data_IF_505766426586
#
_entry.id   IF_505766426586
#
_cell.length_a   1.000
_cell.length_b   1.000
_cell.length_c   1.000
_cell.angle_alpha   90.00
_cell.angle_beta   90.00
_cell.angle_gamma   90.00
#
_symmetry.space_group_name_H-M   'P 1'
#
loop_
_entity.id
_entity.type
_entity.pdbx_description
1 polymer ?
#
# COMPACT_ATOMS: atom_id res chain seq x y z
N UNK A 1 18.31 30.27 6.78
CA UNK A 1 17.57 29.23 7.67
C UNK A 1 15.91 28.95 7.10
N UNK A 2 16.14 28.04 6.42
CA UNK A 2 14.93 28.16 5.76
C UNK A 2 13.31 27.90 7.09
N UNK A 3 12.34 28.39 6.42
CA UNK A 3 11.26 28.49 7.41
C UNK A 3 10.82 26.94 7.35
N UNK A 4 10.05 26.41 8.41
CA UNK A 4 9.39 25.67 8.37
C UNK A 4 8.17 25.59 7.27
N UNK A 5 8.81 24.02 6.81
CA UNK A 5 7.75 23.25 6.02
C UNK A 5 6.81 24.60 4.37
N UNK A 6 7.88 25.57 4.23
CA UNK A 6 7.74 26.51 3.08
C UNK A 6 7.55 25.86 2.04
N UNK A 7 7.05 26.29 1.11
CA UNK A 7 6.77 26.26 -0.27
C UNK A 7 7.76 25.54 -0.86
N UNK A 8 9.51 25.21 -0.20
CA UNK A 8 10.46 24.83 -0.80
C UNK A 8 10.83 23.73 0.16
N UNK A 9 10.34 23.40 0.89
CA UNK A 9 10.12 22.23 1.83
C UNK A 9 10.80 21.03 1.35
N UNK A 10 11.56 20.24 1.88
CA UNK A 10 12.20 19.47 0.81
C UNK A 10 13.18 19.30 -0.01
N UNK A 11 13.05 20.77 -0.74
CA UNK A 11 13.38 20.80 -2.13
C UNK A 11 14.72 22.20 -1.34
N UNK A 12 16.29 21.11 -1.94
CA UNK A 12 17.38 21.69 -2.04
C UNK A 12 18.53 22.52 -3.15
N UNK A 13 18.04 22.45 -3.75
CA UNK A 13 18.48 22.99 -5.79
C UNK A 13 17.59 23.75 -5.86
N UNK A 14 17.87 24.83 -7.32
CA UNK A 14 16.93 25.58 -8.32
C UNK A 14 16.39 24.58 -8.99
N UNK A 15 16.97 23.62 -9.46
CA UNK A 15 16.57 22.41 -10.40
C UNK A 15 15.31 21.66 -9.77
N UNK A 16 15.56 20.97 -8.14
CA UNK A 16 14.84 20.30 -7.28
C UNK A 16 13.46 21.10 -7.38
N UNK A 17 13.34 22.60 -7.25
CA UNK A 17 12.19 23.25 -7.52
C UNK A 17 11.59 23.22 -8.28
N UNK A 18 12.41 23.79 -9.84
CA UNK A 18 11.91 23.96 -10.97
C UNK A 18 10.72 22.88 -11.21
N UNK A 19 11.34 21.38 -10.96
CA UNK A 19 10.85 19.97 -11.23
C UNK A 19 9.87 19.90 -10.70
N UNK A 20 9.80 20.31 -9.22
CA UNK A 20 8.74 19.34 -8.08
C UNK A 20 7.44 20.76 -8.63
N UNK A 21 7.55 22.12 -8.70
CA UNK A 21 6.83 23.36 -8.71
C UNK A 21 6.08 23.24 -10.17
N UNK A 22 7.32 23.34 -11.84
CA UNK A 22 6.41 23.36 -12.70
C UNK A 22 5.82 21.79 -13.35
N UNK A 23 6.45 20.49 -12.76
CA UNK A 23 5.93 19.67 -13.28
C UNK A 23 5.30 18.50 -12.13
N UNK A 24 5.71 18.29 -11.17
CA UNK A 24 4.77 17.28 -10.03
C UNK A 24 4.17 17.79 -9.08
N UNK A 25 3.74 18.80 -8.97
CA UNK A 25 2.91 19.17 -7.97
C UNK A 25 1.30 19.56 -8.24
N UNK A 26 1.45 19.97 -9.64
CA UNK A 26 0.10 19.76 -10.13
C UNK A 26 -0.44 18.33 -10.74
N UNK A 27 0.29 17.43 -10.80
CA UNK A 27 0.28 16.31 -11.55
C UNK A 27 -1.34 15.31 -10.83
N UNK A 28 -1.95 15.09 -11.54
CA UNK A 28 -3.22 13.77 -10.57
C UNK A 28 -2.62 13.12 -9.99
N UNK A 29 -3.11 12.36 -8.44
CA UNK A 29 -2.74 11.49 -7.57
C UNK A 29 -3.36 9.77 -8.23
N UNK A 30 -2.82 8.85 -8.24
CA UNK A 30 -3.53 7.93 -8.77
C UNK A 30 -2.90 6.42 -7.44
N UNK A 31 -3.79 6.50 -6.97
CA UNK A 31 -3.48 5.68 -5.64
C UNK A 31 -3.65 4.22 -5.44
N UNK A 32 -2.95 3.51 -6.55
CA UNK A 32 -3.04 1.91 -6.80
C UNK A 32 -3.16 1.02 -5.49
N UNK A 33 -2.61 1.27 -4.81
CA UNK A 33 -3.30 0.77 -3.07
C UNK A 33 -3.46 1.76 -2.12
N UNK A 34 -4.16 0.95 -1.52
CA UNK A 34 -4.56 2.12 -0.09
C UNK A 34 -5.36 0.34 0.35
N UNK A 35 -6.15 1.00 1.65
CA UNK A 35 -6.79 0.35 3.04
C UNK A 35 -7.93 1.23 3.06
N UNK A 36 -8.54 2.25 2.10
CA UNK A 36 -9.34 3.35 2.33
C UNK A 36 -10.88 2.12 2.27
N UNK A 37 -11.79 2.35 3.19
CA UNK A 37 -13.16 1.75 3.44
C UNK A 37 -13.83 2.33 2.15
N UNK A 38 -14.41 1.84 0.75
CA UNK A 38 -15.16 2.04 -0.33
C UNK A 38 -16.22 2.28 0.43
N UNK A 39 -17.17 1.68 1.60
CA UNK A 39 -18.44 2.10 2.22
C UNK A 39 -18.23 3.78 2.30
N UNK A 40 -17.43 4.05 2.71
CA UNK A 40 -17.43 5.65 3.54
C UNK A 40 -17.43 6.72 2.02
N UNK A 41 -17.08 6.33 0.93
CA UNK A 41 -17.04 6.71 -0.10
C UNK A 41 -17.84 6.94 -0.70
N UNK A 42 -18.51 5.62 -1.27
CA UNK A 42 -20.04 5.52 -1.56
C UNK A 42 -21.19 6.11 -0.32
N UNK A 43 -21.13 6.65 0.43
CA UNK A 43 -21.91 7.40 1.36
C UNK A 43 -21.74 8.75 1.49
N UNK A 44 -20.20 9.07 1.10
CA UNK A 44 -20.15 10.80 1.50
C UNK A 44 -19.83 10.95 2.86
N UNK A 45 -19.07 10.14 3.63
CA UNK A 45 -19.12 9.80 5.12
C UNK A 45 -18.67 11.62 5.39
N UNK A 46 -18.98 11.76 6.63
CA UNK A 46 -18.19 13.30 7.34
C UNK A 46 -17.75 13.29 8.55
N UNK A 47 -16.69 13.33 8.73
CA UNK A 47 -16.23 12.80 10.29
C UNK A 47 -16.89 14.16 11.31
N UNK A 48 -16.69 13.38 12.87
CA UNK A 48 -16.96 14.59 13.33
C UNK A 48 -16.09 15.91 14.08
N UNK A 49 -14.93 14.54 14.10
CA UNK A 49 -13.51 15.34 14.52
C UNK A 49 -12.19 14.80 13.95
N UNK A 50 -11.22 15.14 14.22
CA UNK A 50 -9.88 14.86 13.61
C UNK A 50 -9.38 14.20 14.12
N UNK A 51 -9.57 13.30 15.27
CA UNK A 51 -9.68 12.02 15.34
C UNK A 51 -9.84 11.05 15.16
N UNK A 52 -10.80 10.61 14.44
CA UNK A 52 -11.44 9.80 13.77
C UNK A 52 -11.03 9.60 12.65
N UNK A 53 -10.38 11.13 12.06
CA UNK A 53 -9.85 10.54 10.39
C UNK A 53 -7.92 10.21 10.97
N UNK A 54 -7.35 10.84 12.01
CA UNK A 54 -6.30 9.94 11.99
C UNK A 54 -5.67 8.95 12.85
N UNK A 55 -6.78 8.84 13.78
CA UNK A 55 -6.39 8.06 15.12
C UNK A 55 -7.46 6.54 14.84
N UNK A 56 -8.18 6.53 14.17
CA UNK A 56 -9.05 5.73 13.67
C UNK A 56 -8.88 3.88 13.24
N UNK A 57 -7.90 4.24 12.36
CA UNK A 57 -7.35 2.97 12.00
C UNK A 57 -5.53 2.68 12.06
N UNK A 58 -4.62 4.15 12.63
CA UNK A 58 -3.43 4.20 11.96
C UNK A 58 -2.42 3.76 12.83
N UNK A 59 -2.46 2.45 13.07
CA UNK A 59 -1.18 1.95 13.49
C UNK A 59 0.33 2.38 13.51
N UNK A 60 0.80 3.55 12.62
CA UNK A 60 2.14 4.39 12.65
C UNK A 60 1.88 5.17 14.18
N UNK A 61 0.98 5.87 14.04
CA UNK A 61 0.32 6.80 15.09
C UNK A 61 0.15 6.41 16.24
N UNK A 62 -0.34 5.07 16.51
CA UNK A 62 -0.44 4.07 17.70
C UNK A 62 0.32 4.17 18.50
N UNK A 63 1.61 3.18 17.37
CA UNK A 63 3.06 3.13 17.80
C UNK A 63 3.95 3.83 18.02
N UNK A 64 3.90 4.81 17.45
CA UNK A 64 4.94 6.14 18.05
C UNK A 64 4.28 6.50 19.53
N UNK A 65 2.88 6.91 19.72
CA UNK A 65 2.13 7.11 20.87
C UNK A 65 2.86 6.29 22.48
N UNK A 66 2.79 5.30 21.96
CA UNK A 66 3.40 3.59 22.77
C UNK A 66 4.54 4.26 23.26
N UNK A 67 5.69 4.66 22.09
CA UNK A 67 6.87 4.55 22.54
C UNK A 67 7.17 6.19 22.96
N UNK A 68 6.15 6.94 23.43
CA UNK A 68 6.13 7.85 24.08
C UNK A 68 5.84 7.39 25.17
N UNK A 69 5.24 6.52 25.64
CA UNK A 69 4.63 6.23 27.16
C UNK A 69 3.51 6.39 27.28
N UNK A 70 2.53 6.59 26.33
CA UNK A 70 0.88 6.78 25.85
C UNK A 70 0.56 5.73 26.67
N UNK A 71 -0.05 5.51 27.41
CA UNK A 71 -1.02 4.64 28.18
C UNK A 71 -2.38 4.60 27.43
N UNK A 72 -2.75 2.78 26.88
CA UNK A 72 -3.55 2.25 25.82
C UNK A 72 -4.95 2.93 25.89
N UNK A 73 -5.24 3.21 27.15
CA UNK A 73 -6.66 3.59 27.10
C UNK A 73 -6.76 5.05 26.02
N UNK A 74 -5.46 5.90 25.81
CA UNK A 74 -5.95 7.10 24.78
C UNK A 74 -5.09 6.91 23.31
N UNK A 75 -5.52 5.39 23.19
CA UNK A 75 -4.80 5.19 21.70
C UNK A 75 -5.64 4.51 21.09
N UNK A 76 -6.55 3.24 21.41
CA UNK A 76 -6.81 1.78 21.01
C UNK A 76 -8.30 2.02 21.83
N UNK A 77 -8.34 2.48 23.26
CA UNK A 77 -8.84 2.45 24.52
C UNK A 77 -9.94 3.16 23.74
N UNK A 78 -10.95 2.88 25.53
CA UNK A 78 -11.70 3.98 25.73
C UNK A 78 -12.18 5.67 26.09
N UNK A 79 -10.89 5.90 25.95
CA UNK A 79 -10.49 7.48 26.28
C UNK A 79 -11.58 8.32 25.06
N UNK A 80 -11.95 9.84 25.77
CA UNK A 80 -12.79 10.73 24.68
C UNK A 80 -11.93 10.87 23.54
N UNK A 81 -12.46 10.80 22.33
CA UNK A 81 -11.72 12.19 21.07
C UNK A 81 -10.62 12.98 21.15
N UNK A 82 -11.31 13.81 22.07
CA UNK A 82 -10.75 14.90 22.75
C UNK A 82 -9.35 14.98 23.03
N UNK A 83 -9.32 14.00 24.52
CA UNK A 83 -8.36 13.23 24.89
C UNK A 83 -7.33 12.66 23.97
N UNK A 84 -7.34 11.39 23.31
CA UNK A 84 -6.61 10.80 22.46
C UNK A 84 -6.00 12.18 21.58
N UNK A 85 -6.61 13.13 21.06
CA UNK A 85 -5.91 14.21 19.96
C UNK A 85 -4.77 14.76 20.84
N UNK A 86 -5.27 15.18 21.99
CA UNK A 86 -4.23 16.07 23.20
C UNK A 86 -3.27 15.07 22.95
N UNK A 87 -3.53 13.63 23.57
CA UNK A 87 -1.76 12.70 23.88
C UNK A 87 -1.44 12.45 22.26
N UNK A 88 -2.01 12.29 20.97
CA UNK A 88 -1.02 12.75 19.77
C UNK A 88 -0.14 13.95 19.93
N UNK A 89 -0.94 15.25 19.85
CA UNK A 89 -0.64 16.41 19.68
C UNK A 89 1.06 17.10 21.11
N UNK A 90 0.78 15.85 22.19
CA UNK A 90 1.65 16.15 23.00
C UNK A 90 3.03 15.24 22.15
N UNK A 91 2.99 14.07 21.45
CA UNK A 91 3.66 13.24 20.79
C UNK A 91 4.12 13.74 19.93
N UNK A 92 3.52 14.17 18.81
CA UNK A 92 3.87 14.83 17.52
C UNK A 92 5.01 15.69 17.77
N UNK A 93 4.00 16.65 18.42
CA UNK A 93 5.39 17.78 18.60
C UNK A 93 6.96 17.29 19.10
N UNK A 94 7.61 16.41 19.39
CA UNK A 94 8.66 15.55 20.12
C UNK A 94 9.25 14.81 18.64
N UNK A 95 8.29 14.56 17.85
CA UNK A 95 8.82 13.54 16.57
C UNK A 95 9.16 14.07 15.87
N UNK A 96 10.70 14.78 16.17
CA UNK A 96 11.96 14.82 15.29
C UNK A 96 12.37 13.37 15.01
N UNK A 97 13.08 13.79 13.00
CA UNK A 97 12.92 12.74 12.64
C UNK A 97 12.04 11.94 11.94
N UNK A 98 10.89 12.10 12.77
CA UNK A 98 9.78 11.50 12.46
C UNK A 98 9.38 11.31 11.37
N UNK A 99 8.67 10.59 10.17
CA UNK A 99 8.09 11.04 8.90
C UNK A 99 6.65 11.65 9.42
N UNK A 100 5.99 10.55 10.95
CA UNK A 100 4.77 11.28 11.14
C UNK A 100 4.87 13.31 11.35
N UNK A 101 5.74 13.62 12.02
CA UNK A 101 5.51 15.09 12.02
C UNK A 101 5.70 15.73 10.93
N UNK A 102 6.14 15.24 9.13
CA UNK A 102 6.23 15.80 8.35
C UNK A 102 4.64 15.83 7.63
N UNK A 103 4.38 14.30 7.74
CA UNK A 103 2.81 14.09 7.24
C UNK A 103 1.43 14.59 7.90
N UNK A 104 1.47 14.97 9.25
CA UNK A 104 0.89 15.61 10.21
C UNK A 104 0.74 16.86 9.94
N UNK A 105 1.80 17.66 9.72
CA UNK A 105 1.73 18.83 9.14
C UNK A 105 1.50 19.27 7.81
N UNK A 106 1.76 18.34 7.03
CA UNK A 106 1.05 18.90 5.41
C UNK A 106 0.15 18.35 5.39
N UNK A 107 -0.55 17.44 5.78
CA UNK A 107 -2.66 17.28 6.35
C UNK A 107 -2.53 18.67 6.82
N UNK A 108 -2.25 19.13 7.53
CA UNK A 108 -2.87 20.27 8.69
C UNK A 108 -2.79 21.47 7.65
N UNK A 109 -1.53 21.46 6.91
CA UNK A 109 -1.38 22.83 5.99
C UNK A 109 -2.70 22.98 4.64
N UNK A 110 -2.88 21.35 4.27
CA UNK A 110 -3.43 21.33 2.83
C UNK A 110 -4.74 21.36 3.27
N UNK A 111 -5.49 20.56 4.45
CA UNK A 111 -6.52 19.96 4.16
C UNK A 111 -7.57 21.77 5.44
N UNK A 112 -6.51 21.84 6.69
CA UNK A 112 -7.02 22.54 7.27
C UNK A 112 -6.20 24.47 6.92
N UNK A 113 -5.41 24.59 6.39
CA UNK A 113 -4.61 25.91 6.48
C UNK A 113 -4.13 26.25 7.31
N UNK A 114 -3.60 25.32 8.11
CA UNK A 114 -2.73 25.53 9.69
C UNK A 114 -1.37 25.59 9.06
N UNK A 115 -0.54 26.46 9.43
CA UNK A 115 0.45 26.49 9.21
C UNK A 115 1.95 26.50 10.74
N UNK A 116 1.22 26.65 11.41
CA UNK A 116 1.62 26.83 12.73
C UNK A 116 2.02 25.19 13.18
N UNK A 117 2.75 24.74 14.33
CA UNK A 117 3.08 23.81 14.85
C UNK A 117 2.22 22.95 16.04
N UNK A 118 1.86 21.59 15.26
CA UNK A 118 0.78 20.95 16.85
C UNK A 118 2.09 20.47 17.73
N UNK A 119 1.56 21.00 18.84
CA UNK A 119 2.22 20.16 20.14
C UNK A 119 1.02 20.54 20.69
N UNK A 120 1.55 20.32 22.55
CA UNK A 120 0.80 20.20 23.32
C UNK A 120 0.34 22.03 23.74
N UNK A 121 1.29 22.71 23.58
CA UNK A 121 1.01 24.00 23.26
C UNK A 121 -0.13 24.79 22.22
N UNK A 122 -0.50 23.97 21.48
CA UNK A 122 -1.50 24.36 20.40
C UNK A 122 -2.74 23.13 20.25
N UNK A 123 -2.82 22.51 20.47
CA UNK A 123 -3.19 21.28 20.91
C UNK A 123 -5.33 21.57 20.89
N UNK A 124 -5.55 22.27 21.44
CA UNK A 124 -6.56 23.09 21.62
C UNK A 124 -7.10 24.16 20.37
N UNK A 125 -6.27 24.71 19.99
CA UNK A 125 -6.40 25.36 18.64
C UNK A 125 -6.51 24.50 17.55
N UNK A 126 -5.56 23.91 17.22
CA UNK A 126 -5.59 22.54 16.42
C UNK A 126 -6.92 22.06 16.06
N UNK A 127 -7.42 21.83 17.77
CA UNK A 127 -8.83 20.64 17.84
C UNK A 127 -9.67 21.66 17.04
N UNK A 128 -9.76 22.66 17.55
CA UNK A 128 -10.99 23.57 17.22
C UNK A 128 -11.09 24.03 15.76
N UNK A 129 -9.82 24.30 15.14
CA UNK A 129 -10.16 24.76 13.81
C UNK A 129 -10.04 23.50 12.95
N UNK A 130 -9.55 22.58 13.38
CA UNK A 130 -10.25 21.51 12.67
C UNK A 130 -11.25 20.95 12.74
N UNK A 131 -11.72 20.62 13.55
CA UNK A 131 -13.13 20.08 14.08
C UNK A 131 -14.27 21.36 13.38
N UNK A 132 -13.97 22.56 13.39
CA UNK A 132 -14.75 23.67 12.77
C UNK A 132 -14.74 23.58 11.12
N UNK A 133 -13.86 23.28 10.57
CA UNK A 133 -13.64 22.75 9.02
C UNK A 133 -14.17 21.78 8.58
N UNK A 134 -14.14 20.42 9.54
CA UNK A 134 -14.41 18.67 9.25
C UNK A 134 -16.24 19.25 8.71
N UNK A 135 -16.71 20.28 9.40
CA UNK A 135 -18.26 20.27 9.82
C UNK A 135 -18.59 20.67 8.26
N UNK A 136 -17.60 21.53 7.42
CA UNK A 136 -18.11 22.39 6.33
C UNK A 136 -18.72 21.14 4.84
N UNK A 137 -19.10 21.19 4.41
CA UNK A 137 -19.52 20.08 3.05
C UNK A 137 -18.40 19.87 2.55
N UNK A 138 -17.55 21.03 1.58
CA UNK A 138 -16.24 20.68 1.36
C UNK A 138 -15.11 19.90 2.26
N UNK A 139 -15.56 19.44 3.37
CA UNK A 139 -14.56 18.00 4.25
C UNK A 139 -15.40 17.15 4.08
N UNK A 140 -16.17 16.24 3.47
CA UNK A 140 -16.56 15.02 2.84
C UNK A 140 -15.50 14.63 2.78
N UNK A 141 -16.03 13.24 2.92
CA UNK A 141 -14.87 11.80 1.81
C UNK A 141 -14.96 12.41 0.71
N UNK A 142 -15.52 12.44 -0.09
CA UNK A 142 -15.68 12.00 -1.77
C UNK A 142 -15.10 13.94 -1.95
N UNK A 143 -15.36 14.85 -0.44
CA UNK A 143 -14.51 16.21 -1.55
C UNK A 143 -13.29 16.30 -1.06
N UNK A 144 -12.52 15.47 0.17
CA UNK A 144 -11.22 15.25 0.50
C UNK A 144 -10.26 14.67 -0.63
N UNK A 145 -10.77 13.19 -1.16
CA UNK A 145 -10.56 12.74 -2.28
C UNK A 145 -10.25 14.16 -3.73
N UNK A 146 -11.07 14.73 -4.20
CA UNK A 146 -11.18 15.62 -5.22
C UNK A 146 -10.15 16.60 -5.03
N UNK A 147 -10.18 17.03 -3.86
CA UNK A 147 -9.32 18.72 -3.53
C UNK A 147 -7.86 18.07 -3.70
N UNK A 148 -7.45 16.66 -3.03
CA UNK A 148 -6.40 15.87 -3.44
C UNK A 148 -6.06 15.76 -4.89
N UNK A 149 -6.62 16.19 -6.04
CA UNK A 149 -6.56 15.59 -7.12
C UNK A 149 -6.57 14.39 -7.23
N UNK A 150 -7.04 13.42 -6.84
CA UNK A 150 -7.26 12.08 -7.19
C UNK A 150 -7.99 11.13 -8.19
N UNK A 151 -7.20 10.52 -8.95
CA UNK A 151 -8.21 10.31 -10.49
C UNK A 151 -8.85 8.80 -10.08
N UNK A 152 -7.72 7.89 -9.10
CA UNK A 152 -8.31 6.28 -9.33
C UNK A 152 -7.48 6.08 -7.72
N UNK A 153 -8.73 5.42 -7.32
CA UNK A 153 -8.14 4.56 -5.90
C UNK A 153 -8.19 3.03 -6.13
N UNK A 154 -7.28 2.23 -5.75
CA UNK A 154 -7.71 1.00 -5.72
C UNK A 154 -7.39 0.69 -4.16
N UNK A 155 -8.85 -0.25 -3.70
CA UNK A 155 -8.77 -0.67 -2.36
C UNK A 155 -8.00 -1.62 -2.33
N UNK A 156 -8.10 -2.50 -1.09
CA UNK A 156 -7.80 -3.88 -0.91
C UNK A 156 -8.94 -4.75 -0.32
N UNK A 157 -9.36 -5.97 -1.34
CA UNK A 157 -10.70 -6.07 -1.30
C UNK A 157 -10.46 -7.82 -0.92
N UNK A 158 -10.92 -8.57 0.27
CA UNK A 158 -10.71 -10.57 -0.05
C UNK A 158 -11.87 -10.98 -1.21
N UNK A 159 -11.62 -11.78 -1.36
CA UNK A 159 -12.38 -12.96 -2.31
C UNK A 159 -13.84 -13.11 -2.17
N UNK A 160 -14.15 -13.25 -0.57
CA UNK A 160 -15.72 -12.77 -0.26
C UNK A 160 -15.93 -11.94 -0.33
N UNK A 161 -15.87 -11.04 -0.88
CA UNK A 161 -16.35 -9.64 -0.87
C UNK A 161 -17.39 -9.19 -1.96
N UNK A 162 -18.87 -9.23 -1.63
CA UNK A 162 -19.80 -8.22 -2.73
C UNK A 162 -19.49 -7.34 -3.59
N UNK A 163 -18.49 -7.07 -3.24
CA UNK A 163 -18.31 -5.09 -4.07
C UNK A 163 -19.45 -4.08 -4.39
N UNK A 164 -20.24 -4.26 -3.18
CA UNK A 164 -21.66 -3.72 -3.37
C UNK A 164 -21.47 -1.91 -3.56
N UNK A 165 -20.12 -1.71 -2.71
CA UNK A 165 -19.37 -0.12 -2.62
C UNK A 165 -18.84 0.20 -3.36
N UNK A 166 -18.43 -0.34 -4.59
CA UNK A 166 -17.66 -0.02 -5.49
C UNK A 166 -18.50 0.04 -7.06
N UNK A 167 -20.11 -0.88 -6.99
CA UNK A 167 -20.47 -0.92 -7.50
C UNK A 167 -21.84 0.42 -7.63
N UNK A 168 -22.03 0.69 -6.25
CA UNK A 168 -22.80 1.97 -6.38
C UNK A 168 -22.27 3.51 -6.32
N UNK A 169 -20.75 3.48 -6.33
CA UNK A 169 -19.84 4.81 -6.74
C UNK A 169 -19.49 4.06 -8.37
N UNK A 170 -19.53 3.15 -8.70
CA UNK A 170 -19.21 3.31 -9.78
C UNK A 170 -20.70 4.09 -11.09
N UNK A 171 -21.46 3.00 -10.43
CA UNK A 171 -23.04 3.60 -10.87
C UNK A 171 -23.70 5.51 -10.62
N UNK A 172 -22.32 5.85 -9.81
CA UNK A 172 -23.02 7.28 -9.56
C UNK A 172 -22.13 8.37 -10.22
N UNK A 173 -22.96 9.07 -11.21
CA UNK A 173 -22.03 10.05 -12.21
C UNK A 173 -21.82 11.53 -11.55
N UNK A 174 -22.25 11.70 -10.27
CA UNK A 174 -21.84 12.64 -9.19
C UNK A 174 -20.26 13.02 -8.88
N UNK A 175 -19.78 11.49 -9.15
CA UNK A 175 -18.39 11.57 -8.79
C UNK A 175 -17.89 10.47 -9.73
N UNK A 176 -17.01 11.54 -10.37
CA UNK A 176 -15.93 11.20 -11.23
C UNK A 176 -14.47 10.38 -11.09
N UNK A 177 -14.46 9.93 -9.79
CA UNK A 177 -13.24 9.44 -9.24
C UNK A 177 -13.42 7.93 -9.28
N UNK A 178 -12.34 7.44 -9.88
CA UNK A 178 -12.51 5.97 -9.62
C UNK A 178 -12.12 5.32 -8.66
N UNK A 179 -12.84 3.94 -8.14
CA UNK A 179 -12.44 3.44 -7.43
C UNK A 179 -12.45 2.35 -7.63
N UNK A 180 -11.89 0.93 -7.60
CA UNK A 180 -11.82 -0.39 -8.19
C UNK A 180 -10.97 -1.14 -6.76
N UNK A 181 -11.57 -2.51 -7.34
CA UNK A 181 -11.27 -3.18 -6.45
C UNK A 181 -9.61 -3.93 -6.42
N UNK A 182 -8.89 -4.11 -5.49
CA UNK A 182 -7.96 -4.83 -6.06
C UNK A 182 -7.52 -6.77 -5.16
N UNK A 183 -7.18 -7.29 -6.04
CA UNK A 183 -7.82 -8.78 -5.01
C UNK A 183 -6.30 -9.30 -3.85
N UNK A 184 -7.28 -9.54 -3.15
CA UNK A 184 -6.07 -10.26 -1.73
C UNK A 184 -6.88 -11.53 -1.66
N UNK A 185 -6.37 -12.40 -2.15
CA UNK A 185 -6.41 -13.79 -1.71
C UNK A 185 -5.95 -14.22 -0.57
N UNK A 186 -5.13 -13.61 0.27
CA UNK A 186 -4.15 -14.65 1.28
C UNK A 186 -4.86 -15.16 2.38
N UNK A 187 -6.46 -14.93 2.91
CA UNK A 187 -6.86 -16.16 3.55
C UNK A 187 -7.05 -17.51 2.98
N UNK A 188 -7.57 -17.04 1.67
CA UNK A 188 -7.32 -18.26 0.80
C UNK A 188 -6.25 -19.30 0.60
N UNK A 189 -4.99 -18.63 0.94
CA UNK A 189 -3.70 -19.26 0.63
C UNK A 189 -3.12 -19.39 2.67
N UNK A 190 -3.44 -18.95 3.35
CA UNK A 190 -3.02 -18.93 4.36
C UNK A 190 -3.50 -20.30 5.16
N UNK A 191 -3.56 -21.92 4.84
CA UNK A 191 -3.75 -22.69 5.12
C UNK A 191 -3.55 -22.93 6.80
N UNK A 192 -2.72 -22.70 7.52
CA UNK A 192 -2.19 -22.55 8.92
C UNK A 192 -2.82 -22.01 10.10
N UNK A 193 -4.16 -21.10 9.36
CA UNK A 193 -5.08 -20.21 9.96
C UNK A 193 -5.94 -21.15 10.94
N UNK A 194 -6.35 -21.15 12.29
CA UNK A 194 -7.23 -21.63 12.56
C UNK A 194 -8.59 -21.71 12.15
N UNK A 195 -9.08 -20.30 11.87
CA UNK A 195 -10.17 -19.84 11.00
C UNK A 195 -10.27 -20.29 9.40
N UNK A 196 -9.21 -21.21 8.93
CA UNK A 196 -8.97 -21.07 7.62
C UNK A 196 -10.57 -22.06 7.25
N UNK A 197 -10.62 -23.26 7.92
CA UNK A 197 -12.27 -23.65 6.86
C UNK A 197 -13.46 -23.07 7.27
N UNK A 198 -13.56 -22.23 8.33
CA UNK A 198 -14.79 -21.06 8.18
C UNK A 198 -14.55 -20.24 7.26
N UNK A 199 -13.09 -19.83 6.91
CA UNK A 199 -13.22 -19.10 5.95
C UNK A 199 -13.20 -20.01 4.48
N UNK A 200 -12.99 -20.73 3.86
CA UNK A 200 -13.63 -21.38 2.91
C UNK A 200 -15.02 -21.95 3.02
N UNK A 201 -16.12 -22.13 4.03
CA UNK A 201 -17.20 -22.00 3.87
C UNK A 201 -17.93 -20.73 3.54
N UNK A 202 -16.86 -19.63 3.81
CA UNK A 202 -17.95 -18.38 3.36
C UNK A 202 -17.51 -17.91 2.20
N UNK A 203 -16.35 -18.41 1.55
CA UNK A 203 -16.37 -18.08 0.16
C UNK A 203 -16.95 -18.73 -1.02
N UNK A 204 -17.17 -20.53 -0.12
CA UNK A 204 -18.07 -21.19 -0.72
C UNK A 204 -19.68 -20.88 -0.92
N UNK A 205 -19.79 -20.21 -0.12
CA UNK A 205 -21.45 -19.32 -0.20
C UNK A 205 -21.30 -17.87 -1.24
N UNK A 206 -19.81 -17.19 -0.99
CA UNK A 206 -19.68 -16.35 -2.17
C UNK A 206 -19.85 -16.73 -3.17
N UNK A 207 -19.63 -17.68 -3.94
CA UNK A 207 -19.29 -18.23 -5.21
C UNK A 207 -20.76 -19.50 -5.39
N UNK A 208 -21.32 -19.70 -4.65
CA UNK A 208 -22.34 -20.65 -5.25
C UNK A 208 -21.57 -22.09 -5.37
N UNK A 209 -20.56 -22.21 -4.73
CA UNK A 209 -19.93 -23.29 -4.81
C UNK A 209 -19.53 -24.54 -3.98
N UNK A 210 -18.83 -25.50 -4.28
CA UNK A 210 -18.83 -26.15 -2.99
C UNK A 210 -16.93 -26.84 -3.42
N UNK A 211 -16.32 -26.41 -1.65
CA UNK A 211 -14.85 -26.90 -1.77
C UNK A 211 -14.50 -27.94 -1.24
N UNK A 212 -14.17 -28.81 -1.61
CA UNK A 212 -13.72 -29.82 -1.00
C UNK A 212 -12.64 -31.13 -1.13
N UNK A 213 -11.96 -30.31 -2.30
CA UNK A 213 -10.48 -30.35 -3.02
C UNK A 213 -10.03 -29.00 -3.02
N UNK A 214 -8.68 -29.05 -3.54
CA UNK A 214 -7.77 -28.10 -3.99
C UNK A 214 -7.88 -27.96 -5.70
N UNK A 215 -8.58 -28.46 -5.99
CA UNK A 215 -9.22 -28.25 -7.09
C UNK A 215 -10.41 -27.20 -7.36
N UNK A 216 -10.99 -27.53 -6.26
CA UNK A 216 -12.44 -26.75 -6.23
C UNK A 216 -12.55 -25.46 -5.68
N UNK A 217 -11.06 -25.65 -4.66
CA UNK A 217 -10.60 -24.26 -4.29
C UNK A 217 -10.48 -23.27 -5.38
N UNK A 218 -9.48 -23.90 -6.31
CA UNK A 218 -9.26 -23.07 -7.58
C UNK A 218 -10.15 -22.75 -8.25
N UNK A 219 -11.26 -23.11 -8.76
CA UNK A 219 -12.07 -23.09 -9.73
C UNK A 219 -13.23 -22.41 -9.19
N UNK A 220 -12.96 -22.43 -7.49
CA UNK A 220 -14.20 -21.21 -6.97
C UNK A 220 -13.78 -19.48 -6.63
N UNK A 221 -11.66 -20.07 -6.54
CA UNK A 221 -11.14 -18.54 -6.66
C UNK A 221 -11.49 -17.91 -8.07
N UNK A 222 -11.50 -18.93 -9.37
CA UNK A 222 -11.43 -18.43 -10.73
C UNK A 222 -12.56 -17.63 -10.88
N UNK A 223 -13.83 -18.06 -10.06
CA UNK A 223 -14.97 -17.67 -10.72
C UNK A 223 -15.21 -16.32 -9.66
N UNK A 224 -14.48 -15.88 -8.50
CA UNK A 224 -14.82 -14.98 -8.13
C UNK A 224 -13.57 -14.13 -8.71
N UNK A 225 -12.62 -14.16 -9.13
CA UNK A 225 -11.84 -13.57 -10.11
C UNK A 225 -12.26 -13.09 -11.28
N UNK A 226 -13.01 -13.55 -12.14
CA UNK A 226 -13.96 -13.18 -13.05
C UNK A 226 -15.05 -12.31 -12.81
N UNK A 227 -15.63 -12.26 -11.63
CA UNK A 227 -16.35 -11.25 -11.43
C UNK A 227 -16.11 -10.31 -10.73
N UNK A 228 -14.60 -10.08 -10.04
CA UNK A 228 -13.76 -8.93 -9.54
C UNK A 228 -13.20 -8.07 -10.93
N UNK A 229 -13.07 -8.96 -12.06
CA UNK A 229 -12.23 -8.26 -13.07
C UNK A 229 -13.68 -7.44 -13.79
N UNK A 230 -15.02 -8.08 -13.60
CA UNK A 230 -15.82 -7.33 -14.43
C UNK A 230 -15.90 -5.86 -13.50
N UNK A 231 -15.51 -5.81 -12.56
CA UNK A 231 -16.15 -4.82 -11.52
C UNK A 231 -14.92 -3.86 -11.60
N UNK A 232 -13.71 -4.26 -13.05
CA UNK A 232 -12.60 -3.28 -13.48
C UNK A 232 -11.15 -3.62 -12.53
N UNK A 233 -11.15 -4.63 -11.34
CA UNK A 233 -9.80 -4.86 -11.17
C UNK A 233 -8.68 -5.14 -11.55
N UNK A 234 -8.02 -4.59 -12.06
CA UNK A 234 -6.46 -5.11 -12.38
C UNK A 234 -5.35 -5.33 -12.03
N UNK A 235 -5.53 -5.53 -10.50
CA UNK A 235 -4.28 -5.85 -9.70
C UNK A 235 -4.88 -6.67 -8.70
N UNK A 236 -3.51 -7.46 -8.19
CA UNK A 236 -3.65 -8.51 -7.06
C UNK A 236 -2.74 -7.94 -6.14
N UNK A 237 -2.77 -8.50 -4.55
CA UNK A 237 -1.51 -7.63 -3.57
C UNK A 237 -1.85 -8.99 -2.49
N UNK A 238 -0.63 -9.34 -2.26
CA UNK A 238 -0.14 -10.49 -1.04
C UNK A 238 0.57 -9.96 0.06
N UNK A 239 0.17 -9.93 0.92
CA UNK A 239 1.17 -10.07 2.32
C UNK A 239 1.26 -11.62 2.61
N UNK A 240 2.95 -11.29 2.33
CA UNK A 240 3.72 -12.67 2.71
C UNK A 240 4.92 -12.36 3.65
N UNK A 241 4.53 -13.41 4.12
CA UNK A 241 6.06 -13.38 5.12
C UNK A 241 7.16 -13.37 4.03
N UNK A 242 7.43 -13.82 3.40
CA UNK A 242 8.49 -14.32 2.80
C UNK A 242 8.30 -14.59 0.88
N UNK A 243 8.66 -14.04 0.11
CA UNK A 243 7.83 -14.74 -0.97
C UNK A 243 8.45 -16.21 -1.37
N UNK A 244 7.77 -17.45 -1.39
CA UNK A 244 8.40 -18.79 -0.76
C UNK A 244 8.17 -19.41 -2.08
N UNK A 245 9.49 -20.57 -1.92
CA UNK A 245 9.33 -21.56 -3.18
C UNK A 245 9.85 -22.73 -2.77
N UNK A 246 8.58 -24.24 -2.58
CA UNK A 246 8.76 -25.30 -2.05
C UNK A 246 7.65 -26.07 -3.25
N UNK A 247 8.63 -26.36 -4.43
CA UNK A 247 7.81 -27.15 -5.06
C UNK A 247 7.27 -28.74 -4.62
N UNK A 248 6.34 -28.79 -5.17
CA UNK A 248 5.41 -30.69 -4.49
C UNK A 248 4.67 -30.75 -5.86
N UNK A 249 4.32 -32.39 -5.69
CA UNK A 249 3.82 -32.49 -6.73
C UNK A 249 2.01 -32.29 -6.51
N UNK A 250 0.91 -32.35 -7.54
CA UNK A 250 -0.28 -31.94 -6.96
C UNK A 250 -0.70 -32.88 -6.27
N UNK A 251 -0.69 -33.91 -6.21
CA UNK A 251 -1.04 -35.50 -4.81
C UNK A 251 -0.49 -34.65 -3.85
N UNK A 252 0.67 -34.56 -3.33
CA UNK A 252 1.08 -33.71 -1.82
C UNK A 252 0.13 -32.46 -1.56
N UNK A 253 -0.27 -31.56 -2.72
CA UNK A 253 -0.53 -30.41 -2.41
C UNK A 253 -1.83 -30.82 -1.93
N UNK A 254 -2.50 -31.42 -2.69
CA UNK A 254 -3.74 -31.77 -2.49
C UNK A 254 -3.89 -32.71 -1.26
N UNK A 255 -3.27 -33.78 -0.72
CA UNK A 255 -3.44 -34.36 0.47
C UNK A 255 -2.90 -33.77 1.40
N UNK A 256 -2.09 -32.48 1.36
CA UNK A 256 -2.35 -30.99 2.11
C UNK A 256 -3.71 -30.76 2.51
N UNK A 257 -3.84 -30.42 1.52
CA UNK A 257 -5.56 -29.79 1.54
C UNK A 257 -6.13 -30.51 2.64
N UNK A 258 -6.42 -31.96 1.73
CA UNK A 258 -7.35 -32.70 2.75
C UNK A 258 -7.32 -32.66 4.09
N UNK A 259 -5.60 -32.94 4.52
CA UNK A 259 -5.19 -33.04 5.51
C UNK A 259 -5.91 -32.02 6.63
N UNK A 260 -5.79 -30.96 5.66
CA UNK A 260 -6.62 -29.71 6.80
C UNK A 260 -7.93 -29.48 6.78
N UNK A 261 -8.66 -30.20 6.13
CA UNK A 261 -9.92 -29.77 5.90
C UNK A 261 -10.60 -30.79 7.03
N UNK A 262 -9.63 -32.26 7.16
CA UNK A 262 -10.09 -33.12 8.26
C UNK A 262 -9.81 -32.26 9.75
N UNK A 263 -9.29 -31.40 9.79
CA UNK A 263 -9.35 -30.73 11.01
C UNK A 263 -7.40 -30.97 11.64
N UNK A 264 -6.37 -32.02 11.12
CA UNK A 264 -5.16 -32.55 11.39
C UNK A 264 -4.19 -31.43 11.43
N UNK A 265 -3.61 -30.83 11.84
CA UNK A 265 -2.26 -29.94 11.51
C UNK A 265 -1.38 -30.43 10.88
N UNK A 266 -1.10 -29.59 9.86
CA UNK A 266 0.00 -29.37 8.86
C UNK A 266 1.38 -29.12 9.22
N UNK A 267 2.72 -29.94 8.64
CA UNK A 267 4.01 -29.44 8.83
C UNK A 267 4.23 -28.31 8.83
N UNK A 268 5.02 -27.51 8.63
CA UNK A 268 5.64 -26.09 8.05
C UNK A 268 5.79 -26.89 6.78
N UNK A 269 6.77 -27.73 5.92
CA UNK A 269 6.96 -28.02 4.62
C UNK A 269 5.03 -28.20 3.67
N UNK A 270 4.56 -29.00 4.79
CA UNK A 270 3.43 -29.43 3.55
C UNK A 270 2.65 -27.64 3.45
N UNK A 271 2.79 -27.00 4.44
CA UNK A 271 2.27 -25.52 4.38
C UNK A 271 2.81 -24.63 3.01
N UNK A 272 4.26 -24.68 3.51
CA UNK A 272 4.73 -23.70 2.54
C UNK A 272 4.75 -24.16 0.67
N UNK A 273 4.50 -25.89 0.68
CA UNK A 273 4.17 -26.67 -0.62
C UNK A 273 2.79 -26.40 -1.11
N UNK A 274 1.73 -26.43 -0.15
CA UNK A 274 0.91 -25.47 -0.26
C UNK A 274 0.38 -24.36 -0.59
N UNK A 275 1.07 -23.35 -0.01
CA UNK A 275 1.60 -21.74 -0.54
C UNK A 275 2.11 -21.30 -1.98
N UNK A 276 3.39 -22.48 -1.99
CA UNK A 276 3.57 -21.57 -3.36
C UNK A 276 2.63 -22.49 -4.30
N UNK A 277 2.21 -23.85 -4.22
CA UNK A 277 1.46 -24.11 -5.56
C UNK A 277 0.09 -23.01 -5.49
N UNK A 278 -0.07 -22.79 -4.66
CA UNK A 278 -1.33 -21.23 -4.71
C UNK A 278 -0.90 -20.27 -5.05
N UNK A 279 0.40 -19.63 -4.99
CA UNK A 279 0.86 -18.35 -5.77
C UNK A 279 0.80 -18.54 -6.71
N UNK A 280 1.69 -19.99 -7.57
CA UNK A 280 1.64 -20.27 -8.65
C UNK A 280 0.69 -20.32 -9.22
N UNK A 281 -0.43 -20.57 -8.91
CA UNK A 281 -1.59 -20.83 -9.51
C UNK A 281 -1.81 -19.56 -9.70
N UNK A 282 -1.87 -18.41 -8.40
CA UNK A 282 -3.18 -17.01 -8.70
C UNK A 282 -1.91 -16.31 -9.52
N UNK A 283 -0.28 -16.56 -10.18
CA UNK A 283 0.22 -16.17 -10.31
C UNK A 283 -0.10 -16.12 -12.42
N UNK A 284 -0.40 -17.51 -12.58
CA UNK A 284 -0.88 -17.72 -13.93
C UNK A 284 -1.90 -17.13 -14.27
N UNK A 285 -3.41 -16.69 -13.34
CA UNK A 285 -4.55 -16.63 -13.41
C UNK A 285 -4.27 -15.46 -13.62
N UNK A 286 -3.53 -14.33 -12.87
CA UNK A 286 -2.99 -13.32 -13.30
C UNK A 286 -2.58 -12.84 -14.96
N UNK A 287 -1.35 -13.56 -15.01
CA UNK A 287 -1.58 -13.39 -16.24
C UNK A 287 -2.16 -13.44 -17.40
N UNK A 288 -3.24 -14.63 -16.92
CA UNK A 288 -4.37 -14.62 -17.91
C UNK A 288 -5.15 -13.84 -17.85
N UNK A 289 -5.83 -13.34 -16.85
CA UNK A 289 -6.37 -12.05 -16.83
C UNK A 289 -5.56 -10.46 -17.07
N UNK A 290 -4.55 -10.29 -17.65
CA UNK A 290 -3.74 -9.31 -17.33
C UNK A 290 -3.78 -8.67 -16.75
N UNK A 291 -3.81 -8.98 -15.23
CA UNK A 291 -3.25 -8.03 -13.94
C UNK A 291 -2.16 -8.11 -13.45
N UNK A 292 -2.03 -6.75 -13.11
CA UNK A 292 -0.22 -6.50 -12.02
C UNK A 292 -0.62 -7.53 -10.90
N UNK A 293 0.34 -8.15 -10.56
CA UNK A 293 0.69 -9.03 -9.31
C UNK A 293 1.77 -8.26 -8.36
N UNK A 294 0.86 -7.78 -7.11
CA UNK A 294 2.22 -6.62 -6.33
C UNK A 294 1.96 -7.98 -4.77
N UNK A 295 3.45 -8.07 -4.53
CA UNK A 295 4.31 -9.22 -3.62
C UNK A 295 4.68 -8.16 -2.38
N UNK A 296 3.77 -7.60 -1.24
CA UNK A 296 4.35 -7.73 -0.24
C UNK A 296 5.02 -8.58 0.66
N UNK A 297 5.90 -7.93 1.03
CA UNK A 297 6.60 -9.75 1.99
C UNK A 297 7.69 -8.98 3.00
N UNK A 298 8.68 -9.33 4.27
CA UNK A 298 9.11 -9.25 5.03
C UNK A 298 8.51 -8.36 6.15
N UNK A 299 7.50 -8.90 6.61
CA UNK A 299 6.51 -8.56 7.82
C UNK A 299 6.81 -10.08 8.56
N UNK A 300 6.89 -9.49 10.18
CA UNK A 300 6.96 -10.65 11.24
C UNK A 300 5.67 -9.96 11.80
N UNK A 301 4.58 -10.78 11.58
CA UNK A 301 3.29 -10.45 12.09
C UNK A 301 3.35 -10.70 13.95
N UNK A 302 2.44 -9.67 14.11
CA UNK A 302 1.73 -9.96 16.00
C UNK A 302 2.95 -10.46 17.07
N UNK A 303 4.22 -9.65 16.98
CA UNK A 303 5.03 -10.41 18.02
C UNK A 303 5.06 -9.91 19.44
N UNK A 304 3.97 -9.33 20.21
CA UNK A 304 3.29 -8.69 21.07
C UNK A 304 1.93 -10.01 21.47
N UNK A 305 2.16 -10.99 21.51
CA UNK A 305 1.43 -11.88 21.94
C UNK A 305 0.41 -11.24 23.46
N UNK A 306 0.95 -10.73 24.24
CA UNK A 306 -0.26 -10.56 25.18
C UNK A 306 -1.08 -9.31 24.60
N UNK A 307 -0.80 -8.40 23.86
CA UNK A 307 -1.37 -7.01 23.24
C UNK A 307 -1.79 -7.89 22.07
N UNK A 308 -1.71 -8.56 20.97
CA UNK A 308 -2.53 -9.46 20.83
C UNK A 308 -3.80 -9.87 20.88
N UNK A 309 -3.32 -10.56 22.16
CA UNK A 309 -4.71 -11.55 22.84
C UNK A 309 -5.90 -10.23 23.34
N UNK A 310 -5.22 -8.81 23.36
CA UNK A 310 -5.96 -7.19 24.27
C UNK A 310 -6.65 -7.26 22.92
N UNK A 311 -6.08 -6.83 22.18
CA UNK A 311 -6.19 -5.98 21.18
C UNK A 311 -6.69 -6.48 19.85
N UNK A 312 -5.53 -7.58 19.11
CA UNK A 312 -6.28 -8.12 17.59
C UNK A 312 -4.98 -7.95 17.26
N UNK A 313 -4.85 -8.16 15.65
CA UNK A 313 -4.47 -7.86 14.38
C UNK A 313 -4.18 -6.22 13.96
N UNK A 314 -3.11 -6.10 13.29
CA UNK A 314 -2.83 -4.58 13.20
C UNK A 314 -2.89 -3.37 13.73
N UNK A 315 -2.37 -3.57 14.78
CA UNK A 315 -2.63 -2.91 15.90
C UNK A 315 -1.32 -1.93 16.46
N UNK A 316 -0.38 -2.21 15.41
CA UNK A 316 1.18 -1.53 15.61
C UNK A 316 2.56 -2.72 16.57
N UNK A 317 1.98 -3.39 16.57
CA UNK A 317 3.18 -5.06 17.33
C UNK A 317 4.02 -5.83 16.09
N UNK A 318 3.92 -5.36 14.56
CA UNK A 318 5.02 -6.49 13.89
C UNK A 318 6.03 -5.22 13.47
N UNK A 319 6.78 -6.08 12.76
CA UNK A 319 8.13 -5.51 12.93
C UNK A 319 8.91 -5.90 11.45
N UNK A 320 10.03 -5.96 11.22
CA UNK A 320 10.61 -6.54 10.14
C UNK A 320 11.14 -7.41 10.59
N UNK A 321 10.79 -8.46 8.63
CA UNK A 321 11.42 -9.86 8.97
C UNK A 321 12.78 -9.86 8.51
N UNK A 322 13.74 -10.27 8.80
CA UNK A 322 15.26 -10.74 7.93
C UNK A 322 14.99 -12.35 7.66
N UNK A 323 14.23 -12.95 6.87
CA UNK A 323 14.68 -13.67 6.14
C UNK A 323 15.10 -13.35 4.78
N UNK A 324 15.88 -14.29 4.42
CA UNK A 324 16.70 -14.14 3.20
C UNK A 324 15.86 -14.46 1.89
N UNK A 325 14.64 -14.46 1.40
CA UNK A 325 14.14 -14.81 0.40
C UNK A 325 14.67 -14.66 -1.05
N UNK A 326 16.00 -14.49 -1.29
CA UNK A 326 15.93 -13.84 -2.70
C UNK A 326 16.47 -14.96 -3.23
N UNK A 327 16.95 -16.55 -3.53
CA UNK A 327 16.65 -17.23 -4.36
C UNK A 327 15.69 -17.96 -4.42
N UNK A 328 14.77 -17.92 -3.49
CA UNK A 328 13.14 -18.83 -3.03
C UNK A 328 12.23 -17.57 -4.30
N UNK A 329 12.52 -16.61 -4.03
CA UNK A 329 11.68 -15.48 -4.51
C UNK A 329 12.14 -15.19 -6.76
N UNK A 330 13.65 -15.55 -6.92
CA UNK A 330 14.09 -16.05 -7.71
C UNK A 330 13.66 -17.51 -8.64
N UNK A 331 13.70 -18.44 -7.89
CA UNK A 331 12.89 -19.36 -8.49
C UNK A 331 11.67 -19.19 -8.67
N UNK A 332 10.76 -18.69 -7.63
CA UNK A 332 9.78 -18.86 -7.87
C UNK A 332 9.04 -18.05 -9.62
N UNK A 333 9.54 -17.16 -9.00
CA UNK A 333 9.20 -15.87 -11.00
C UNK A 333 9.96 -16.78 -11.93
N UNK A 334 11.17 -17.61 -11.61
CA UNK A 334 11.53 -18.57 -13.02
C UNK A 334 10.62 -19.48 -12.95
N UNK A 335 9.76 -19.95 -12.26
CA UNK A 335 8.87 -21.28 -12.68
C UNK A 335 7.33 -20.39 -13.33
N UNK A 336 6.87 -19.37 -13.06
CA UNK A 336 6.01 -18.55 -13.86
C UNK A 336 6.52 -18.33 -15.04
N UNK A 337 8.03 -17.82 -15.51
CA UNK A 337 8.31 -17.52 -16.21
C UNK A 337 8.98 -18.77 -17.20
N UNK A 338 9.37 -19.85 -16.91
CA UNK A 338 9.51 -20.87 -18.03
C UNK A 338 8.05 -21.29 -18.88
N UNK A 339 7.14 -21.19 -18.62
CA UNK A 339 5.37 -21.59 -19.01
C UNK A 339 5.19 -20.12 -19.69
N UNK A 340 5.97 -18.84 -19.84
CA UNK A 340 5.48 -17.59 -20.05
C UNK A 340 4.60 -17.05 -19.50
N UNK A 341 4.16 -17.09 -18.30
CA UNK A 341 2.98 -16.72 -17.44
C UNK A 341 3.45 -16.05 -16.51
N UNK A 342 4.45 -15.31 -16.06
CA UNK A 342 4.83 -14.52 -15.41
C UNK A 342 4.16 -12.96 -15.35
N UNK A 343 3.44 -12.77 -14.81
CA UNK A 343 2.64 -11.16 -14.95
C UNK A 343 3.46 -10.36 -14.87
N UNK A 344 2.83 -8.94 -15.04
CA UNK A 344 4.07 -7.65 -14.03
C UNK A 344 3.72 -7.77 -13.22
N UNK A 345 5.47 -7.41 -12.52
CA UNK A 345 5.04 -7.91 -10.78
C UNK A 345 5.98 -6.54 -10.24
N UNK A 346 5.26 -6.32 -8.95
CA UNK A 346 5.80 -5.22 -8.13
C UNK A 346 6.50 -6.26 -6.93
N UNK A 347 7.47 -5.56 -6.79
CA UNK A 347 7.60 -6.37 -5.03
C UNK A 347 8.01 -5.26 -4.23
N UNK A 348 7.67 -5.70 -2.92
CA UNK A 348 8.01 -4.46 -2.06
C UNK A 348 8.53 -5.42 -0.61
N UNK A 349 9.44 -4.70 -0.38
CA UNK A 349 9.94 -5.26 1.30
C UNK A 349 9.74 -4.72 2.09
N UNK A 350 9.82 -4.64 3.44
CA UNK A 350 10.16 -4.15 4.45
C UNK A 350 11.39 -3.97 4.44
N UNK A 351 12.03 -5.00 4.69
CA UNK A 351 13.71 -5.09 4.79
C UNK A 351 14.56 -4.36 3.66
N UNK A 352 14.90 -2.86 4.21
CA UNK A 352 15.66 -1.87 3.31
C UNK A 352 17.00 -2.89 2.96
N UNK A 353 17.63 -3.53 3.22
CA UNK A 353 18.99 -4.53 3.48
C UNK A 353 18.19 -5.48 2.01
N UNK A 354 17.36 -5.82 1.90
CA UNK A 354 16.95 -6.81 0.32
C UNK A 354 16.52 -5.48 -0.78
N UNK A 355 16.75 -4.31 -0.40
CA UNK A 355 17.04 -3.65 -2.01
C UNK A 355 17.37 -4.33 -3.25
N UNK A 356 19.16 -4.22 -2.75
CA UNK A 356 20.20 -4.57 -3.99
C UNK A 356 19.74 -5.82 -4.26
N UNK A 357 18.94 -7.06 -3.32
CA UNK A 357 19.02 -8.02 -3.74
C UNK A 357 17.93 -8.01 -4.76
N UNK A 358 16.92 -7.76 -4.10
CA UNK A 358 15.55 -7.48 -5.30
C UNK A 358 15.98 -6.84 -6.51
N UNK A 359 16.80 -5.72 -6.77
CA UNK A 359 17.00 -5.20 -7.99
C UNK A 359 17.99 -6.01 -9.02
N UNK A 360 18.77 -6.94 -8.53
CA UNK A 360 19.65 -7.87 -9.05
C UNK A 360 18.57 -9.36 -9.63
N UNK A 361 17.71 -9.28 -9.20
CA UNK A 361 16.09 -10.37 -9.49
C UNK A 361 15.50 -9.74 -10.74
N UNK A 362 15.07 -8.36 -10.31
CA UNK A 362 14.32 -7.17 -11.43
C UNK A 362 14.96 -8.09 -12.89
N UNK A 363 16.40 -7.74 -12.71
CA UNK A 363 17.12 -7.91 -14.14
C UNK A 363 17.01 -9.11 -15.15
N UNK A 364 16.34 -10.12 -14.07
CA UNK A 364 16.82 -11.77 -14.62
C UNK A 364 15.44 -11.52 -15.45
N UNK A 365 14.53 -11.16 -15.18
CA UNK A 365 12.98 -11.48 -15.82
C UNK A 365 12.42 -10.32 -16.58
N UNK A 366 12.98 -9.17 -17.12
CA UNK A 366 12.70 -8.23 -18.19
C UNK A 366 12.89 -8.73 -19.38
N UNK A 367 11.16 -8.25 -20.14
CA UNK A 367 11.20 -9.03 -21.67
C UNK A 367 10.57 -7.55 -22.13
N UNK A 368 9.70 -7.80 -23.52
CA UNK A 368 9.46 -6.44 -24.24
C UNK A 368 7.73 -6.41 -24.22
N UNK A 369 7.20 -7.23 -23.08
CA UNK A 369 5.82 -7.01 -22.99
C UNK A 369 5.53 -5.91 -22.12
N UNK A 370 6.11 -5.59 -20.90
CA UNK A 370 5.99 -3.99 -20.63
C UNK A 370 7.16 -3.25 -20.44
N UNK A 371 7.09 -1.63 -19.69
CA UNK A 371 8.31 -1.31 -19.64
C UNK A 371 8.41 -1.72 -17.95
N UNK A 372 9.74 -2.02 -17.95
CA UNK A 372 10.35 -2.38 -16.00
C UNK A 372 9.33 -3.52 -16.00
N UNK A 373 8.82 -4.34 -16.27
CA UNK A 373 7.84 -5.63 -16.43
C UNK A 373 8.04 -6.13 -14.91
N UNK A 374 8.94 -6.11 -14.20
CA UNK A 374 9.29 -6.54 -13.04
C UNK A 374 10.08 -5.78 -12.48
N UNK A 375 9.57 -5.13 -10.95
CA UNK A 375 10.09 -3.78 -10.66
C UNK A 375 9.78 -4.01 -9.11
N UNK A 376 10.45 -3.19 -8.28
CA UNK A 376 10.39 -2.54 -6.67
C UNK A 376 9.46 -1.74 -7.02
N UNK A 377 8.55 -2.01 -5.88
CA UNK A 377 7.88 -0.96 -5.58
C UNK A 377 8.40 -0.11 -4.29
N UNK A 378 7.28 1.10 -4.58
CA UNK A 378 7.87 2.18 -3.67
C UNK A 378 8.04 1.67 -2.11
N UNK A 379 9.10 2.31 -1.27
CA UNK A 379 9.75 2.26 0.09
C UNK A 379 8.23 2.08 0.90
N UNK A 380 7.87 0.97 1.41
CA UNK A 380 6.50 0.24 1.87
C UNK A 380 6.71 0.53 3.55
N UNK A 381 5.86 0.84 4.42
CA UNK A 381 5.66 0.97 5.47
C UNK A 381 7.04 0.35 6.29
N UNK A 382 7.49 0.89 7.24
CA UNK A 382 8.92 1.22 8.04
C UNK A 382 10.12 1.91 7.40
N UNK A 383 9.65 1.75 5.80
CA UNK A 383 10.71 3.06 4.94
C UNK A 383 10.07 4.16 3.93
N UNK A 384 8.70 4.15 4.02
CA UNK A 384 7.78 5.33 3.41
C UNK A 384 8.23 6.46 4.26
N UNK A 385 9.63 6.88 4.48
CA UNK A 385 10.10 8.01 5.32
C UNK A 385 10.91 8.66 4.15
N UNK A 386 11.21 10.10 4.52
CA UNK A 386 12.58 10.53 3.37
C UNK A 386 14.04 9.63 2.72
N UNK A 387 14.56 8.80 3.89
CA UNK A 387 15.48 8.01 4.01
C UNK A 387 15.34 7.27 2.91
N UNK A 388 14.42 6.21 3.54
CA UNK A 388 13.84 5.06 2.70
C UNK A 388 13.41 5.13 1.45
N UNK A 389 12.86 6.76 1.02
CA UNK A 389 12.65 6.15 -0.06
C UNK A 389 13.43 6.90 -1.09
N UNK A 390 14.62 7.65 -0.59
CA UNK A 390 15.30 8.11 -1.26
C UNK A 390 16.36 6.93 -1.86
N UNK A 391 16.75 5.70 -0.82
CA UNK A 391 17.49 4.62 -0.64
C UNK A 391 16.63 3.42 -1.85
N UNK A 392 15.77 3.27 -1.35
CA UNK A 392 14.96 2.54 -2.72
C UNK A 392 15.05 3.22 -4.18
N UNK A 393 14.91 4.05 -4.23
CA UNK A 393 14.91 5.09 -5.33
C UNK A 393 16.11 5.14 -6.24
N UNK A 394 17.33 5.37 -4.79
CA UNK A 394 18.60 4.73 -5.45
C UNK A 394 18.94 3.61 -5.97
N UNK A 395 18.81 2.44 -5.09
CA UNK A 395 18.93 1.16 -5.27
C UNK A 395 18.57 0.95 -6.61
N UNK A 396 16.95 1.26 -7.30
CA UNK A 396 16.78 1.11 -8.57
C UNK A 396 16.56 1.85 -9.77
N UNK A 397 17.78 2.74 -9.66
CA UNK A 397 18.21 3.74 -10.62
C UNK A 397 19.27 2.77 -10.96
N UNK A 398 20.16 2.22 -9.94
CA UNK A 398 21.46 1.65 -9.88
C UNK A 398 21.40 0.35 -10.65
N UNK A 399 20.13 -0.27 -10.61
CA UNK A 399 19.85 -1.91 -10.70
C UNK A 399 18.81 -2.23 -11.83
N UNK A 400 18.25 -1.04 -12.15
CA UNK A 400 16.96 -1.59 -12.89
C UNK A 400 16.94 -0.06 -13.40
N UNK A 401 15.29 0.09 -13.59
CA UNK A 401 14.97 1.97 -14.70
C UNK A 401 14.31 2.37 -13.53
N UNK A 402 14.67 3.58 -13.13
CA UNK A 402 14.02 4.56 -12.60
C UNK A 402 13.15 5.33 -12.91
N UNK A 403 13.47 5.93 -14.66
CA UNK A 403 12.27 6.34 -15.29
C UNK A 403 10.77 5.61 -15.34
N UNK A 404 10.85 4.04 -15.74
CA UNK A 404 10.09 3.39 -15.39
C UNK A 404 8.90 3.07 -14.24
N UNK A 405 9.62 3.68 -13.11
CA UNK A 405 9.39 3.59 -11.89
C UNK A 405 7.55 3.84 -11.91
N UNK A 406 6.76 3.07 -11.11
CA UNK A 406 5.03 3.16 -11.17
C UNK A 406 4.40 4.22 -10.08
N UNK A 407 5.64 4.38 -9.46
CA UNK A 407 5.45 5.90 -8.27
C UNK A 407 5.26 5.52 -6.86
N UNK A 408 4.41 6.65 -5.86
CA UNK A 408 3.87 6.28 -4.90
C UNK A 408 2.58 5.64 -4.44
N UNK A 409 2.31 4.77 -3.86
CA UNK A 409 1.05 4.48 -3.65
C UNK A 409 0.90 4.94 -1.60
N UNK A 410 -0.37 5.24 -0.65
CA UNK A 410 -0.39 5.86 0.14
C UNK A 410 -0.19 4.37 1.11
N UNK A 411 -0.88 3.30 0.70
CA UNK A 411 -1.00 1.87 1.85
C UNK A 411 -1.73 2.77 3.29
N UNK A 412 -2.72 3.60 2.98
CA UNK A 412 -3.14 4.23 4.08
C UNK A 412 -5.23 3.86 4.28
N UNK A 413 -5.21 3.96 5.54
CA UNK A 413 -6.78 3.90 5.59
C UNK A 413 -7.29 5.21 6.23
N UNK A 414 -6.45 6.85 5.82
CA UNK A 414 -6.94 7.64 6.12
C UNK A 414 -7.44 8.31 4.43
N UNK A 415 -8.41 9.22 4.64
CA UNK A 415 -8.61 10.09 3.45
C UNK A 415 -7.55 11.64 3.63
N UNK A 416 -7.03 12.10 4.46
CA UNK A 416 -5.85 12.93 4.69
C UNK A 416 -4.71 12.55 4.07
N UNK A 417 -4.22 11.26 3.20
CA UNK A 417 -3.08 10.19 3.33
C UNK A 417 -2.45 10.70 1.59
N UNK A 418 -3.62 11.79 0.95
CA UNK A 418 -2.85 12.30 -0.41
C UNK A 418 -2.15 12.82 0.03
N UNK A 419 -1.53 13.17 0.88
CA UNK A 419 -0.27 13.89 1.12
C UNK A 419 0.75 13.66 1.10
N UNK A 420 0.74 12.47 1.01
CA UNK A 420 1.96 11.49 0.82
C UNK A 420 2.43 11.12 -0.47
N UNK A 421 1.55 11.22 -1.45
CA UNK A 421 1.90 11.66 -2.61
C UNK A 421 3.12 12.79 -3.13
N UNK A 422 2.75 14.67 -2.32
CA UNK A 422 3.06 15.28 -2.41
C UNK A 422 4.49 14.99 -1.74
N UNK A 423 4.68 14.42 -0.40
CA UNK A 423 5.50 13.88 0.02
C UNK A 423 6.87 13.33 -0.72
N UNK A 424 6.31 12.26 -1.68
CA UNK A 424 7.00 11.23 -2.35
C UNK A 424 7.67 12.02 -3.58
N UNK A 425 6.64 13.03 -3.81
CA UNK A 425 7.02 13.91 -5.53
C UNK A 425 8.08 14.90 -5.01
N UNK A 426 8.08 15.71 -3.46
CA UNK A 426 9.21 16.50 -3.01
C UNK A 426 10.43 16.00 -2.90
N UNK A 427 10.80 14.43 -2.42
CA UNK A 427 11.85 14.17 -2.19
C UNK A 427 12.04 13.38 -4.08
N UNK A 428 11.28 12.75 -4.51
CA UNK A 428 11.68 12.19 -6.23
C UNK A 428 12.33 13.58 -6.81
N UNK A 429 12.25 14.64 -6.91
CA UNK A 429 12.36 16.30 -7.40
C UNK A 429 13.71 16.69 -6.63
N UNK A 430 13.72 16.23 -5.32
CA UNK A 430 14.86 16.84 -4.86
C UNK A 430 16.55 15.78 -5.29
N UNK A 431 15.98 14.59 -5.44
CA UNK A 431 16.84 13.22 -5.31
C UNK A 431 17.44 13.44 -6.80
N UNK A 432 16.61 13.90 -7.81
CA UNK A 432 16.93 13.91 -9.75
C UNK A 432 17.28 15.55 -9.55
N UNK A 433 16.91 16.58 -8.62
CA UNK A 433 17.39 17.87 -8.76
C UNK A 433 18.91 17.66 -8.19
N UNK A 434 19.51 16.98 -7.36
CA UNK A 434 20.58 16.95 -6.78
C UNK A 434 21.69 16.21 -7.68
N UNK A 435 21.19 15.51 -8.38
CA UNK A 435 22.04 14.50 -9.58
C UNK A 435 22.25 15.89 -10.54
N UNK A 436 21.40 16.16 -11.44
CA UNK A 436 21.41 17.55 -11.91
C UNK A 436 22.64 18.52 -11.64
N UNK A 437 22.61 19.04 -10.82
CA UNK A 437 23.21 19.71 -9.89
C UNK A 437 24.73 19.65 -9.57
N UNK A 438 24.85 18.13 -9.13
CA UNK A 438 26.23 17.43 -9.30
C UNK A 438 26.55 17.03 -10.52
N UNK A 439 26.11 17.07 -11.83
CA UNK A 439 26.24 16.64 -12.99
C UNK A 439 26.33 15.72 -13.30
N UNK A 440 25.70 14.65 -12.79
CA UNK A 440 25.64 13.30 -12.73
C UNK A 440 24.52 12.75 -13.56
N UNK A 441 23.65 13.66 -14.18
CA UNK A 441 22.46 13.76 -14.89
C UNK A 441 22.34 15.20 -16.15
N UNK A 442 22.32 15.09 -17.20
CA UNK A 442 21.95 16.50 -17.98
C UNK A 442 21.12 17.46 -17.65
N UNK A 443 20.67 18.98 -17.70
CA UNK A 443 20.32 19.72 -17.27
C UNK A 443 19.09 19.18 -18.64
N UNK A 444 18.57 18.61 -19.22
CA UNK A 444 17.47 18.59 -20.56
C UNK A 444 16.05 18.16 -19.59
N UNK A 445 15.46 19.87 -19.59
CA UNK A 445 14.44 19.60 -18.73
C UNK A 445 12.96 19.07 -19.44
N UNK A 446 13.15 19.02 -20.93
CA UNK A 446 12.27 18.10 -21.40
C UNK A 446 12.18 16.86 -21.38
N UNK A 447 13.01 16.41 -21.14
CA UNK A 447 12.99 14.58 -20.55
C UNK A 447 12.95 14.60 -18.83
N UNK A 448 13.42 15.65 -18.37
CA UNK A 448 13.44 15.40 -16.80
C UNK A 448 11.66 15.76 -16.79
N UNK A 449 11.05 16.46 -17.26
CA UNK A 449 9.40 16.90 -17.32
C UNK A 449 9.10 15.01 -17.59
N UNK A 450 9.22 14.96 -18.97
CA UNK A 450 8.74 13.20 -18.92
C UNK A 450 8.76 12.71 -17.94
N UNK A 451 10.17 12.65 -17.51
CA UNK A 451 10.70 11.14 -16.14
C UNK A 451 9.90 11.61 -14.76
N UNK A 452 9.81 12.98 -14.86
CA UNK A 452 8.90 13.29 -13.23
C UNK A 452 7.46 13.06 -13.34
N UNK A 453 6.94 13.32 -14.41
CA UNK A 453 5.63 13.01 -14.89
C UNK A 453 4.89 12.17 -14.75
N UNK A 454 6.14 10.84 -15.47
CA UNK A 454 5.74 9.08 -15.73
C UNK A 454 6.15 8.50 -14.58
N UNK A 455 6.91 8.97 -13.65
CA UNK A 455 6.61 8.26 -12.20
C UNK A 455 6.09 8.68 -11.02
N UNK A 456 4.95 9.88 -11.04
CA UNK A 456 4.73 10.63 -10.81
C UNK A 456 2.87 10.12 -11.43
N UNK A 457 2.55 9.54 -12.00
CA UNK A 457 1.67 9.18 -12.71
C UNK A 457 1.28 8.54 -14.01
N UNK A 458 2.48 8.42 -14.99
CA UNK A 458 2.14 7.94 -16.08
C UNK A 458 2.26 6.59 -16.24
N UNK A 459 3.08 6.04 -15.90
CA UNK A 459 3.63 5.05 -15.42
C UNK A 459 2.81 4.14 -15.12
N UNK A 460 2.44 4.78 -13.63
CA UNK A 460 1.13 3.56 -12.76
C UNK A 460 0.14 3.39 -13.60
N UNK A 461 -0.62 4.28 -14.39
CA UNK A 461 -1.41 4.59 -15.30
C UNK A 461 -1.18 3.54 -16.24
N UNK A 462 -0.18 3.37 -17.24
CA UNK A 462 -0.17 2.86 -18.16
C UNK A 462 0.56 1.02 -17.99
N UNK A 463 1.13 0.94 -16.67
CA UNK A 463 1.40 -0.23 -15.73
C UNK A 463 0.46 -1.35 -15.50
N UNK A 464 -0.39 -0.68 -15.56
CA UNK A 464 -1.71 -1.72 -14.68
C UNK A 464 -2.83 -1.45 -15.34
N UNK A 465 -2.44 -0.07 -16.53
CA UNK A 465 -3.74 -0.62 -17.69
C UNK A 465 -4.74 0.01 -16.97
N UNK A 466 -4.93 0.94 -16.24
CA UNK A 466 -6.11 1.38 -15.70
C UNK A 466 -7.03 2.37 -16.93
N UNK A 467 -8.48 2.24 -17.10
CA UNK A 467 -9.06 2.94 -17.86
C UNK A 467 -9.78 3.96 -17.21
N UNK A 468 -8.55 4.88 -16.95
CA UNK A 468 -8.07 6.65 -17.08
C UNK A 468 -8.16 7.02 -18.51
N UNK A 469 -8.67 8.34 -19.28
CA UNK A 469 -8.46 8.96 -20.02
C UNK A 469 -7.33 9.61 -20.49
#
# INVERSE_FOLDING_TARGET
MKNFMDADFLLETETAKTLYHKFAETTPVLDYHCHINPKEIAEDRKFDNITQVWLGGDHYKWRFMRSCGVDEKYITGDASDKDKFFKWAECVGKAIGNPLFHWSHLELQRYFGYHGVLSAKTAEEVWNLCNAKLQEDSMSVRNLIRQSNVTLICTTDDPIDSLEWHQKIAADDTFDVKVLPAWRPDKAMNIEKPDYTEYLAKLAAASDMEIKTFADLKATLINRMEYFHTQGCNVSDHGLEYVMYVPASDADVEAAFAKRLSGEALTREEELQFKTAFLLFMGREYNRLDWAMQLHYGCKRDNNELRYKALGPDTGFDCINNYAPSAQMADFLNALNKTNELPRTVIYSLNPNDNAAIGTILGCFQDSTAVAKIQQGSAWWFNDHKTGMQEQMISLANLGNLSGFVGMLTDSRSFLSYTRHEYFRRILCNLVGNWVENGEYPADMDLLEEIIKDISYNNAKKYFKFPLK
#
